data_IF_293740367900
#
_entry.id   IF_293740367900
#
_cell.length_a   1.000
_cell.length_b   1.000
_cell.length_c   1.000
_cell.angle_alpha   90.00
_cell.angle_beta   90.00
_cell.angle_gamma   90.00
#
_symmetry.space_group_name_H-M   'P 1'
#
loop_
_entity.id
_entity.type
_entity.pdbx_description
1 polymer ?
#
# COMPACT_ATOMS: atom_id res chain seq x y z
N UNK A 1 -14.39 -7.39 27.27
CA UNK A 1 -14.41 -7.25 25.90
C UNK A 1 -12.66 -6.43 24.92
N UNK A 2 -12.38 -7.43 24.46
CA UNK A 2 -10.53 -6.49 24.66
C UNK A 2 -10.60 -6.14 22.92
N UNK A 3 -10.22 -5.39 22.55
CA UNK A 3 -10.16 -4.14 21.37
C UNK A 3 -8.91 -5.21 20.53
N UNK A 4 -8.90 -5.33 19.52
CA UNK A 4 -8.26 -6.58 18.87
C UNK A 4 -6.54 -6.16 18.16
N UNK A 5 -6.04 -6.48 19.52
CA UNK A 5 -4.41 -6.30 19.14
C UNK A 5 -4.04 -7.34 17.73
N UNK A 6 -4.35 -6.78 16.40
CA UNK A 6 -4.19 -7.16 15.22
C UNK A 6 -2.54 -7.25 15.18
N UNK A 7 -1.58 -8.49 14.99
CA UNK A 7 -0.20 -8.15 14.72
C UNK A 7 0.40 -7.11 13.66
N UNK A 8 0.30 -5.91 14.46
CA UNK A 8 0.62 -4.99 12.87
C UNK A 8 2.04 -4.93 13.27
N UNK A 9 2.86 -5.75 12.08
CA UNK A 9 4.21 -5.59 12.48
C UNK A 9 4.25 -4.01 10.99
N UNK A 10 5.33 -3.40 12.09
CA UNK A 10 5.61 -1.82 11.39
C UNK A 10 6.67 -2.17 10.86
N UNK A 11 6.65 -2.35 9.75
CA UNK A 11 8.02 -2.38 8.74
C UNK A 11 8.75 -1.08 8.24
N UNK A 12 7.94 -0.64 7.89
CA UNK A 12 8.26 0.99 6.75
C UNK A 12 8.75 0.44 5.87
N UNK A 13 8.18 -0.44 5.18
CA UNK A 13 8.70 -1.16 3.65
C UNK A 13 8.41 0.07 2.83
N UNK A 14 9.63 -0.13 1.96
CA UNK A 14 9.59 0.69 0.75
C UNK A 14 8.33 -0.06 -0.26
N UNK A 15 7.63 0.38 -0.95
CA UNK A 15 6.71 0.02 -1.41
C UNK A 15 6.33 0.57 -3.09
N UNK A 16 5.77 -0.14 -4.08
CA UNK A 16 5.47 0.82 -5.40
C UNK A 16 4.24 0.60 -5.82
N UNK A 17 3.47 1.26 -5.37
CA UNK A 17 1.77 1.13 -6.37
C UNK A 17 1.65 1.24 -7.75
N UNK A 18 0.91 0.29 -8.18
CA UNK A 18 0.63 -0.04 -9.81
C UNK A 18 -0.61 0.59 -10.03
N UNK A 19 -1.26 1.48 -10.72
CA UNK A 19 -2.66 1.66 -10.89
C UNK A 19 -2.42 1.95 -12.39
N UNK A 20 -3.65 0.49 -13.17
CA UNK A 20 -3.50 0.51 -14.62
C UNK A 20 -2.23 0.20 -15.34
N UNK A 21 -2.01 0.49 -16.63
CA UNK A 21 -0.52 0.28 -17.21
C UNK A 21 0.33 1.30 -17.27
N UNK A 22 0.24 2.70 -16.53
CA UNK A 22 1.50 3.63 -16.58
C UNK A 22 1.38 4.63 -15.30
N UNK A 23 0.44 4.48 -14.77
CA UNK A 23 0.35 4.89 -12.93
C UNK A 23 1.43 3.92 -11.91
N UNK A 24 2.38 4.21 -11.46
CA UNK A 24 3.46 4.02 -10.57
C UNK A 24 3.49 5.06 -9.38
N UNK A 25 3.19 4.74 -8.50
CA UNK A 25 3.47 5.71 -6.97
C UNK A 25 4.52 5.00 -5.89
N UNK A 26 5.40 5.55 -5.59
CA UNK A 26 6.22 4.82 -4.46
C UNK A 26 5.59 5.21 -3.19
N UNK A 27 6.21 4.54 -2.18
CA UNK A 27 5.26 4.67 -0.86
C UNK A 27 5.73 4.14 -0.17
N UNK A 28 5.63 4.08 1.43
CA UNK A 28 6.19 3.21 2.29
C UNK A 28 4.84 2.43 3.15
N UNK A 29 4.89 1.22 3.45
CA UNK A 29 4.08 0.04 4.08
C UNK A 29 4.05 0.61 5.44
N UNK A 30 3.61 1.58 6.30
CA UNK A 30 3.82 1.80 7.72
C UNK A 30 3.46 0.56 8.46
N UNK A 31 2.51 -0.10 8.44
CA UNK A 31 1.98 -1.54 8.87
C UNK A 31 1.12 -2.48 7.87
N UNK A 32 1.42 -3.46 8.28
CA UNK A 32 0.76 -4.74 7.46
C UNK A 32 0.20 -5.95 8.27
N UNK A 33 -1.02 -6.67 8.16
CA UNK A 33 -1.96 -6.96 8.86
C UNK A 33 -2.72 -7.98 8.49
N UNK A 34 -3.33 -9.34 8.71
CA UNK A 34 -4.18 -10.19 7.79
C UNK A 34 -5.55 -9.46 7.43
N UNK A 35 -6.35 -8.38 8.03
CA UNK A 35 -7.02 -7.68 7.40
C UNK A 35 -6.85 -6.25 6.54
N UNK A 36 -5.29 -6.26 6.39
CA UNK A 36 -5.03 -5.29 5.14
C UNK A 36 -3.96 -4.46 5.44
N UNK A 37 -3.41 -3.68 4.58
CA UNK A 37 -2.11 -3.29 4.52
C UNK A 37 -2.39 -1.57 4.16
N UNK A 38 -2.08 -0.89 4.90
CA UNK A 38 -2.41 0.81 4.81
C UNK A 38 -0.35 1.27 3.93
N UNK A 39 -1.17 1.88 3.33
CA UNK A 39 0.42 2.60 2.48
C UNK A 39 0.50 3.89 2.79
N UNK A 40 1.53 4.36 2.58
CA UNK A 40 1.53 6.06 2.58
C UNK A 40 2.37 6.51 1.29
N UNK A 41 1.31 7.26 0.55
CA UNK A 41 2.29 7.13 -1.02
C UNK A 41 2.60 8.77 -0.60
N UNK A 42 4.43 8.48 -1.78
CA UNK A 42 4.75 9.84 -1.86
C UNK A 42 4.26 10.59 -3.29
N UNK A 43 3.72 11.84 -2.65
CA UNK A 43 2.77 12.29 -3.75
C UNK A 43 3.74 13.97 -3.56
N UNK A 44 3.77 14.28 -5.23
CA UNK A 44 3.90 15.81 -5.18
C UNK A 44 3.09 17.01 -4.65
N UNK A 45 2.71 17.96 -4.14
CA UNK A 45 1.69 18.91 -3.27
C UNK A 45 0.71 19.35 -4.94
N UNK A 46 1.68 19.38 -5.78
CA UNK A 46 1.06 19.55 -7.51
C UNK A 46 0.70 18.48 -8.36
N UNK A 47 0.31 17.54 -7.34
CA UNK A 47 -0.02 16.51 -8.14
C UNK A 47 -1.57 16.24 -7.70
N UNK A 48 -2.20 17.11 -8.01
CA UNK A 48 -3.79 16.64 -8.08
C UNK A 48 -4.51 15.58 -8.82
N UNK A 49 -3.80 14.83 -9.53
CA UNK A 49 -4.16 13.62 -10.37
C UNK A 49 -4.07 11.89 -8.95
N UNK A 50 -3.78 12.03 -8.09
CA UNK A 50 -4.24 11.02 -7.03
C UNK A 50 -5.60 11.04 -6.31
N UNK A 51 -6.60 10.87 -7.31
CA UNK A 51 -8.19 10.18 -6.60
C UNK A 51 -8.02 9.12 -7.17
N UNK A 52 -7.90 8.21 -5.94
CA UNK A 52 -8.25 6.89 -5.48
C UNK A 52 -9.50 6.48 -5.23
N UNK A 53 -10.45 6.02 -5.83
CA UNK A 53 -11.28 5.83 -5.80
C UNK A 53 -11.91 4.66 -4.84
N UNK A 54 -12.49 4.32 -3.77
CA UNK A 54 -12.97 3.74 -3.07
C UNK A 54 -13.22 2.27 -3.75
N UNK A 55 -12.77 0.68 -3.81
CA UNK A 55 -13.51 -0.31 -4.97
C UNK A 55 -12.52 -0.29 -6.32
N UNK A 56 -11.40 0.53 -6.43
CA UNK A 56 -10.57 0.84 -6.92
C UNK A 56 -9.49 -0.55 -7.18
N UNK A 57 -9.31 -1.05 -7.94
CA UNK A 57 -7.96 -2.64 -8.27
C UNK A 57 -6.59 -2.04 -8.44
N UNK A 58 -5.69 -2.39 -7.36
CA UNK A 58 -4.14 -1.73 -7.73
C UNK A 58 -3.21 -3.10 -7.43
N UNK A 59 -2.09 -2.76 -8.42
CA UNK A 59 -0.85 -3.68 -7.67
C UNK A 59 -0.16 -2.92 -6.66
N UNK A 60 0.25 -3.91 -5.24
CA UNK A 60 0.94 -3.22 -4.47
C UNK A 60 2.37 -4.36 -4.30
N UNK A 61 3.16 -3.54 -4.52
CA UNK A 61 4.59 -4.53 -4.96
C UNK A 61 5.61 -3.92 -3.94
N UNK A 62 5.94 -4.89 -2.76
CA UNK A 62 7.18 -4.56 -2.21
C UNK A 62 8.37 -5.68 -1.73
N UNK A 63 9.42 -5.56 -1.09
CA UNK A 63 10.07 -6.48 -0.88
C UNK A 63 11.03 -6.69 0.36
N UNK A 64 10.01 -7.43 1.66
CA UNK A 64 10.29 -8.10 2.79
C UNK A 64 11.92 -8.77 2.70
N UNK A 65 12.71 -8.06 2.67
CA UNK A 65 14.30 -8.94 2.76
C UNK A 65 14.36 -9.32 1.69
N UNK A 66 14.91 -8.60 0.89
CA UNK A 66 15.18 -9.44 -0.56
C UNK A 66 13.82 -10.30 -1.28
N UNK A 67 13.13 -10.61 -0.84
CA UNK A 67 11.69 -11.27 -1.70
C UNK A 67 10.81 -10.24 -2.16
N UNK A 68 10.44 -10.43 -3.73
CA UNK A 68 9.59 -9.58 -4.28
C UNK A 68 8.31 -9.68 -4.07
N UNK A 69 7.43 -9.30 -3.37
CA UNK A 69 5.88 -9.81 -2.92
C UNK A 69 5.39 -8.65 -4.14
N UNK A 70 4.12 -9.44 -4.75
CA UNK A 70 3.20 -8.43 -5.45
C UNK A 70 1.67 -8.96 -5.36
N UNK A 71 1.01 -8.20 -4.55
CA UNK A 71 -0.18 -8.11 -3.90
C UNK A 71 -1.45 -7.46 -5.28
N UNK A 72 -2.48 -8.20 -5.75
CA UNK A 72 -3.61 -7.29 -6.01
C UNK A 72 -4.56 -7.07 -4.93
N UNK A 73 -4.89 -5.55 -4.51
CA UNK A 73 -5.44 -4.91 -3.78
C UNK A 73 -6.63 -4.20 -4.36
N UNK A 74 -7.81 -4.09 -3.28
CA UNK A 74 -9.07 -2.92 -3.26
C UNK A 74 -8.45 -2.01 -2.49
N UNK A 75 -8.91 -0.72 -2.74
CA UNK A 75 -8.77 0.24 -2.33
C UNK A 75 -10.05 0.53 -1.24
N UNK A 76 -9.66 1.13 0.36
CA UNK A 76 -10.68 0.50 0.88
C UNK A 76 -11.02 2.51 1.58
#
# INVERSE_FOLDING_TARGET
MGKGRDKRILMGLPAELVIGPMKNYRGIIPNLSDKGISVIVETSPDDDSLNFPPGAMVQLNFNPRDEKISLNCEIK
#
